data_IF_380669270320
#
_entry.id   IF_380669270320
#
_cell.length_a   1.000
_cell.length_b   1.000
_cell.length_c   1.000
_cell.angle_alpha   90.00
_cell.angle_beta   90.00
_cell.angle_gamma   90.00
#
_symmetry.space_group_name_H-M   'P 1'
#
loop_
_entity.id
_entity.type
_entity.pdbx_description
1 polymer ?
#
# COMPACT_ATOMS: atom_id res chain seq x y z
N UNK A 1 17.16 -9.69 14.76
CA UNK A 1 16.34 -9.83 13.48
C UNK A 1 16.48 -10.59 12.32
N UNK A 2 15.49 -11.56 11.69
CA UNK A 2 16.20 -12.35 10.99
C UNK A 2 15.31 -11.59 9.27
N UNK A 3 16.32 -11.65 8.48
CA UNK A 3 16.00 -11.10 6.88
C UNK A 3 15.57 -12.08 6.15
N UNK A 4 14.94 -11.84 5.15
CA UNK A 4 14.88 -13.41 4.17
C UNK A 4 14.28 -12.58 2.66
N UNK A 5 15.36 -12.65 1.23
CA UNK A 5 14.82 -11.83 0.34
C UNK A 5 14.55 -13.58 -0.64
N UNK A 6 13.35 -13.59 -0.83
CA UNK A 6 12.73 -14.58 -2.06
C UNK A 6 12.43 -13.91 -3.53
N UNK A 7 13.11 -14.61 -4.22
CA UNK A 7 12.75 -14.29 -5.78
C UNK A 7 11.81 -15.49 -6.55
N UNK A 8 11.31 -14.90 -7.38
CA UNK A 8 10.32 -15.78 -8.31
C UNK A 8 9.81 -15.17 -9.60
N UNK A 9 9.70 -15.76 -10.52
CA UNK A 9 8.98 -14.99 -11.72
C UNK A 9 7.36 -15.06 -11.63
N UNK A 10 7.15 -14.02 -11.74
CA UNK A 10 6.15 -13.66 -12.10
C UNK A 10 5.12 -13.59 -13.41
N UNK A 11 4.11 -14.40 -13.94
CA UNK A 11 3.92 -14.80 -15.20
C UNK A 11 3.01 -13.80 -15.43
N UNK A 12 2.58 -12.98 -14.02
CA UNK A 12 1.51 -11.71 -14.14
C UNK A 12 2.32 -10.12 -14.74
N UNK A 13 3.40 -10.45 -14.51
CA UNK A 13 4.39 -9.27 -14.44
C UNK A 13 5.27 -9.42 -15.52
N UNK A 14 5.33 -10.52 -16.00
CA UNK A 14 6.22 -10.56 -17.37
C UNK A 14 7.71 -10.85 -16.63
N UNK A 15 8.18 -10.75 -15.23
CA UNK A 15 9.45 -10.64 -14.71
C UNK A 15 9.71 -11.37 -13.20
N UNK A 16 11.17 -11.42 -12.75
CA UNK A 16 11.23 -11.74 -11.48
C UNK A 16 10.89 -10.39 -10.84
N UNK A 17 10.56 -11.12 -9.41
CA UNK A 17 10.23 -10.16 -8.56
C UNK A 17 10.71 -10.27 -7.00
N UNK A 18 11.15 -9.53 -6.40
CA UNK A 18 11.72 -9.66 -4.82
C UNK A 18 10.35 -9.71 -3.54
N UNK A 19 10.33 -10.52 -3.08
CA UNK A 19 9.60 -10.12 -1.83
C UNK A 19 10.49 -10.58 -0.18
N UNK A 20 11.15 -9.32 0.17
CA UNK A 20 11.72 -9.30 1.32
C UNK A 20 10.87 -9.68 2.82
N UNK A 21 11.49 -9.73 3.55
CA UNK A 21 10.85 -10.68 4.97
C UNK A 21 11.91 -10.00 6.11
N UNK A 22 11.10 -9.53 7.30
CA UNK A 22 11.66 -8.70 8.37
C UNK A 22 10.80 -9.24 9.69
N UNK A 23 11.51 -10.03 10.49
CA UNK A 23 11.11 -10.89 11.76
C UNK A 23 10.58 -12.18 11.41
N UNK A 24 10.16 -12.65 12.52
CA UNK A 24 9.59 -14.35 12.55
C UNK A 24 8.00 -14.76 12.88
N UNK A 25 7.45 -13.66 13.31
CA UNK A 25 6.30 -14.06 14.34
C UNK A 25 5.40 -13.00 13.95
N UNK A 26 4.30 -12.26 14.52
CA UNK A 26 3.47 -11.46 14.55
C UNK A 26 2.29 -11.06 13.40
N UNK A 27 1.77 -10.17 13.40
CA UNK A 27 0.63 -9.81 12.57
C UNK A 27 1.63 -9.07 11.01
N UNK A 28 0.92 -9.84 10.35
CA UNK A 28 1.70 -9.66 8.92
C UNK A 28 1.53 -8.11 8.46
N UNK A 29 2.52 -7.17 8.11
CA UNK A 29 2.16 -6.05 7.71
C UNK A 29 3.23 -6.41 5.60
N UNK A 30 2.34 -5.75 4.81
CA UNK A 30 2.64 -5.73 3.45
C UNK A 30 3.03 -4.39 3.64
N UNK A 31 5.02 -3.46 3.51
CA UNK A 31 4.88 -2.15 3.63
C UNK A 31 5.22 -2.43 1.73
N UNK A 32 4.32 -1.42 1.10
CA UNK A 32 4.71 -1.04 -0.86
C UNK A 32 5.24 0.05 -0.42
N UNK A 33 6.87 0.02 -0.96
CA UNK A 33 7.78 0.56 -1.69
C UNK A 33 6.87 2.03 -1.98
N UNK A 34 7.86 2.84 -1.89
CA UNK A 34 7.71 4.45 -3.09
C UNK A 34 7.94 4.71 -4.20
N UNK A 35 7.68 5.47 -5.35
CA UNK A 35 7.52 5.68 -6.52
C UNK A 35 8.70 4.73 -7.31
N UNK A 36 9.84 4.93 -6.58
CA UNK A 36 11.05 4.81 -7.23
C UNK A 36 11.98 3.01 -6.13
N UNK A 37 11.39 2.76 -5.40
CA UNK A 37 11.59 1.39 -4.62
C UNK A 37 11.58 0.30 -5.14
N UNK A 38 12.15 -0.94 -4.47
CA UNK A 38 12.11 -2.19 -4.56
C UNK A 38 11.97 -2.78 -2.66
N UNK A 39 11.81 -3.82 -3.09
CA UNK A 39 11.56 -4.74 -1.69
C UNK A 39 12.68 -4.30 -0.64
N UNK A 40 13.85 -3.76 -0.78
CA UNK A 40 14.44 -3.46 0.46
C UNK A 40 14.54 -1.82 0.09
N UNK A 41 14.01 -1.16 -0.03
CA UNK A 41 13.72 -0.05 0.30
C UNK A 41 13.53 0.89 1.74
N UNK A 42 12.43 -0.38 2.03
CA UNK A 42 11.97 0.64 3.80
C UNK A 42 13.66 -0.05 4.54
N UNK A 43 14.41 -0.68 4.20
CA UNK A 43 15.58 -0.98 5.24
C UNK A 43 16.54 0.16 4.41
N UNK A 44 16.92 0.07 3.17
CA UNK A 44 17.82 1.75 3.20
C UNK A 44 17.70 2.74 3.67
N UNK A 45 15.93 2.54 3.83
CA UNK A 45 15.38 4.03 4.22
C UNK A 45 15.13 4.27 5.90
N UNK A 46 15.87 3.12 6.76
CA UNK A 46 15.51 2.98 7.85
C UNK A 46 14.16 2.47 8.58
N UNK A 47 13.56 2.67 7.64
CA UNK A 47 12.14 2.27 8.11
C UNK A 47 12.06 0.99 9.23
N UNK A 48 12.78 -0.18 8.63
CA UNK A 48 13.07 -1.37 9.54
C UNK A 48 13.71 -1.54 11.10
N UNK A 49 14.89 -0.07 10.86
CA UNK A 49 15.80 0.14 11.79
C UNK A 49 14.48 0.62 13.02
N UNK A 50 13.34 1.86 13.03
CA UNK A 50 12.39 1.95 13.43
C UNK A 50 11.32 1.00 14.07
N UNK A 51 10.87 -0.06 12.98
CA UNK A 51 10.16 -1.03 13.70
C UNK A 51 10.57 -2.16 14.57
N UNK A 52 12.13 -1.94 14.78
CA UNK A 52 12.91 -3.31 15.17
C UNK A 52 12.10 -4.00 16.31
N UNK A 53 11.74 -2.93 17.49
CA UNK A 53 11.12 -3.10 18.55
C UNK A 53 9.74 -4.07 18.43
N UNK A 54 8.87 -3.53 17.87
CA UNK A 54 7.70 -4.47 17.57
C UNK A 54 7.95 -5.94 16.54
N UNK A 55 9.14 -5.46 15.97
CA UNK A 55 9.58 -6.70 14.78
C UNK A 55 10.32 -7.85 15.82
N UNK A 56 11.29 -7.43 16.61
CA UNK A 56 11.81 -8.01 17.50
C UNK A 56 10.88 -9.05 18.79
N UNK A 57 9.77 -8.15 19.49
CA UNK A 57 8.72 -8.58 20.39
C UNK A 57 7.68 -9.40 19.49
N UNK A 58 7.64 -9.73 18.10
CA UNK A 58 7.11 -10.72 17.62
C UNK A 58 5.68 -10.03 17.48
N UNK A 59 5.18 -9.01 17.75
CA UNK A 59 4.38 -7.90 17.70
C UNK A 59 3.54 -7.58 15.86
N UNK A 60 4.81 -7.54 15.05
CA UNK A 60 4.65 -7.58 13.74
C UNK A 60 5.95 -8.35 12.44
N UNK A 61 5.33 -8.73 11.67
CA UNK A 61 6.53 -9.22 10.70
C UNK A 61 6.30 -8.65 9.31
N UNK A 62 7.31 -8.19 8.81
CA UNK A 62 7.29 -6.99 7.82
C UNK A 62 7.38 -7.67 6.64
N UNK A 63 6.87 -7.12 5.36
CA UNK A 63 6.74 -7.94 3.98
C UNK A 63 6.84 -6.61 3.00
N UNK A 64 7.47 -6.21 1.86
CA UNK A 64 8.19 -5.82 1.24
C UNK A 64 8.65 -6.50 -0.44
N UNK A 65 7.73 -6.18 -1.19
CA UNK A 65 7.95 -6.08 -2.57
C UNK A 65 8.29 -5.37 -3.70
N UNK A 66 8.65 -5.46 -4.72
CA UNK A 66 9.40 -4.41 -5.46
C UNK A 66 8.13 -3.65 -6.68
N UNK A 67 8.57 -2.41 -6.62
CA UNK A 67 7.03 -1.51 -6.60
C UNK A 67 7.65 -1.45 -8.07
N UNK A 68 7.28 -2.21 -9.18
CA UNK A 68 7.52 -2.61 -10.36
C UNK A 68 6.45 -1.26 -11.17
N UNK A 69 5.21 -0.95 -11.05
CA UNK A 69 4.25 -0.36 -11.20
C UNK A 69 4.62 1.29 -11.07
N UNK A 70 5.29 1.44 -9.91
CA UNK A 70 5.58 2.48 -9.17
C UNK A 70 6.41 3.09 -10.02
N UNK A 71 7.53 2.44 -10.43
CA UNK A 71 8.71 2.90 -10.99
C UNK A 71 8.46 3.33 -12.31
N UNK A 72 7.63 2.77 -13.05
CA UNK A 72 7.06 2.85 -14.34
C UNK A 72 6.22 4.42 -14.52
N UNK A 73 5.74 4.45 -13.38
CA UNK A 73 4.84 5.65 -12.74
C UNK A 73 5.94 6.76 -13.24
N UNK A 74 7.02 6.43 -12.37
CA UNK A 74 7.90 7.63 -11.72
C UNK A 74 8.33 7.90 -13.22
N UNK A 75 9.01 6.98 -13.94
CA UNK A 75 9.80 6.93 -14.97
C UNK A 75 9.03 7.29 -16.24
N UNK A 76 7.68 7.84 -16.13
CA UNK A 76 6.40 7.62 -17.41
C UNK A 76 7.27 6.94 -18.38
N UNK A 77 7.65 5.85 -18.42
CA UNK A 77 7.54 4.39 -19.01
C UNK A 77 6.70 4.05 -19.58
N UNK A 78 6.53 4.05 -21.11
CA UNK A 78 5.61 3.60 -22.39
C UNK A 78 4.18 4.64 -22.51
N UNK A 79 3.34 3.86 -22.62
CA UNK A 79 1.75 4.60 -22.84
C UNK A 79 1.17 5.02 -21.33
N UNK A 80 0.28 5.63 -21.66
CA UNK A 80 -0.74 5.72 -20.25
C UNK A 80 -1.65 4.42 -20.06
N UNK A 81 -1.86 4.10 -20.87
CA UNK A 81 -2.54 2.98 -21.05
C UNK A 81 -1.78 1.58 -20.65
N UNK A 82 -0.20 1.27 -20.92
CA UNK A 82 0.68 0.32 -20.47
C UNK A 82 0.82 0.59 -19.00
N UNK A 83 1.01 2.20 -18.48
CA UNK A 83 1.01 1.83 -17.10
C UNK A 83 0.09 1.59 -16.53
N UNK A 84 -1.51 1.83 -16.48
CA UNK A 84 -2.58 1.35 -16.07
C UNK A 84 -2.37 0.26 -15.85
N UNK A 85 -2.23 -1.00 -17.20
CA UNK A 85 -2.23 -2.60 -17.10
C UNK A 85 -1.10 -2.73 -16.21
N UNK A 86 -0.13 -2.15 -16.06
CA UNK A 86 1.21 -2.52 -15.39
C UNK A 86 0.63 -2.31 -13.68
N UNK A 87 -0.22 -1.11 -13.49
CA UNK A 87 -0.75 -0.94 -12.43
C UNK A 87 -2.14 -1.86 -11.96
N UNK A 88 -2.57 -2.79 -12.97
CA UNK A 88 -3.53 -3.65 -12.15
C UNK A 88 -2.89 -4.87 -11.98
N UNK A 89 -2.03 -5.16 -13.58
CA UNK A 89 -1.27 -6.55 -13.13
C UNK A 89 -1.05 -6.83 -11.62
N UNK A 90 0.30 -5.33 -11.26
CA UNK A 90 0.70 -5.25 -10.13
C UNK A 90 -0.17 -5.94 -8.87
N UNK A 91 -1.33 -4.96 -8.86
CA UNK A 91 -2.39 -5.27 -7.57
C UNK A 91 -3.24 -6.57 -7.79
N UNK A 92 -2.91 -7.67 -8.91
CA UNK A 92 -3.13 -8.61 -9.32
C UNK A 92 -2.08 -9.51 -8.66
N UNK A 93 -1.00 -9.26 -9.16
CA UNK A 93 0.17 -10.36 -8.35
C UNK A 93 -0.14 -9.85 -6.88
N UNK A 94 0.03 -9.02 -6.14
CA UNK A 94 -0.21 -9.20 -4.68
C UNK A 94 -1.45 -9.92 -4.27
N UNK A 95 -2.38 -9.66 -4.82
CA UNK A 95 -3.74 -10.64 -4.63
C UNK A 95 -3.71 -12.04 -4.60
N UNK A 96 -2.25 -12.68 -5.36
CA UNK A 96 -2.60 -13.92 -6.11
C UNK A 96 -1.18 -14.67 -5.43
N UNK A 97 -0.05 -13.79 -5.73
CA UNK A 97 1.10 -14.39 -5.47
C UNK A 97 1.64 -13.86 -3.95
N UNK A 98 1.72 -12.57 -3.87
CA UNK A 98 2.49 -11.83 -3.06
C UNK A 98 1.91 -12.41 -1.37
N UNK A 99 0.54 -11.92 -1.77
CA UNK A 99 -0.89 -12.25 -0.12
C UNK A 99 -0.35 -14.14 -0.28
N UNK A 100 -0.37 -14.81 -0.98
CA UNK A 100 -0.66 -16.63 -0.88
C UNK A 100 1.29 -16.80 -0.11
N UNK A 101 2.45 -16.19 -0.67
CA UNK A 101 3.23 -16.00 -0.25
C UNK A 101 3.84 -16.20 1.01
N UNK A 102 3.03 -14.81 1.33
CA UNK A 102 2.92 -13.87 2.80
C UNK A 102 2.16 -15.39 4.46
N UNK A 103 1.22 -15.67 3.68
CA UNK A 103 0.26 -16.47 4.45
C UNK A 103 0.74 -17.82 4.16
N UNK A 104 1.22 -18.39 3.27
CA UNK A 104 2.56 -19.73 3.20
C UNK A 104 3.39 -19.84 4.69
N UNK A 105 3.94 -18.22 4.73
CA UNK A 105 4.91 -18.26 5.27
C UNK A 105 4.61 -18.05 7.11
N UNK A 106 3.36 -17.48 7.07
CA UNK A 106 3.19 -17.67 8.36
C UNK A 106 2.22 -18.43 9.32
N UNK A 107 2.19 -19.80 8.19
CA UNK A 107 1.72 -21.28 8.34
C UNK A 107 0.49 -20.65 8.70
N UNK A 108 -0.55 -19.88 8.28
CA UNK A 108 -2.23 -19.54 8.38
C UNK A 108 -2.50 -19.20 7.28
N UNK A 109 -3.16 -19.53 6.55
CA UNK A 109 -3.68 -19.49 5.19
C UNK A 109 -4.88 -18.48 5.07
N UNK A 110 -5.62 -18.24 6.43
CA UNK A 110 -6.85 -17.42 6.64
C UNK A 110 -6.16 -15.98 6.97
N UNK A 111 -4.67 -16.02 7.21
CA UNK A 111 -4.81 -14.77 7.99
C UNK A 111 -4.43 -13.68 7.18
N UNK A 112 -5.59 -12.18 7.60
CA UNK A 112 -5.15 -11.31 6.93
C UNK A 112 -4.10 -10.22 7.18
N UNK A 113 -4.14 -9.16 6.33
CA UNK A 113 -2.52 -8.86 6.02
C UNK A 113 -2.76 -6.99 6.59
N UNK A 114 -2.12 -5.65 7.24
CA UNK A 114 -2.35 -4.70 7.07
C UNK A 114 -1.54 -4.31 5.75
N UNK A 115 -1.78 -3.36 4.96
CA UNK A 115 -1.38 -2.72 3.80
C UNK A 115 -0.69 -1.36 4.48
N UNK A 116 0.24 -1.30 4.19
CA UNK A 116 1.01 0.41 4.65
C UNK A 116 1.79 0.32 3.17
N UNK A 117 1.81 1.93 3.42
CA UNK A 117 2.79 2.33 2.68
C UNK A 117 2.29 4.20 2.52
N UNK A 118 3.85 4.68 2.10
CA UNK A 118 3.83 5.98 1.78
C UNK A 118 4.06 6.53 0.15
N UNK A 119 3.26 7.88 0.36
CA UNK A 119 3.43 8.59 -1.57
C UNK A 119 2.43 7.13 -2.69
N UNK A 120 3.10 7.18 -3.39
CA UNK A 120 2.87 5.82 -4.36
C UNK A 120 2.48 4.68 -3.69
N UNK A 121 3.03 4.36 -2.55
CA UNK A 121 2.91 2.87 -2.23
C UNK A 121 1.60 2.72 -0.93
N UNK A 122 1.09 4.19 -0.23
CA UNK A 122 0.37 4.88 0.28
C UNK A 122 -1.20 4.30 -0.55
N UNK A 123 -1.35 4.80 -2.62
CA UNK A 123 -2.12 4.28 -3.51
C UNK A 123 -1.94 3.05 -3.29
N UNK A 124 -1.03 2.53 -3.46
CA UNK A 124 -1.33 1.06 -3.52
C UNK A 124 -1.84 0.16 -2.56
N UNK A 125 -1.22 0.68 -1.31
CA UNK A 125 -2.36 0.46 0.31
C UNK A 125 -4.01 0.47 -0.35
N UNK A 126 -4.49 1.25 0.05
CA UNK A 126 -5.63 1.79 -0.48
C UNK A 126 -6.50 0.74 -1.57
N UNK A 127 -5.39 0.68 -3.03
CA UNK A 127 -5.90 0.27 -4.05
C UNK A 127 -6.63 -1.08 -3.89
N UNK A 128 -5.16 -2.17 -3.31
CA UNK A 128 -5.38 -3.63 -2.97
C UNK A 128 -6.42 -3.87 -2.07
N UNK A 129 -6.49 -2.89 -1.07
CA UNK A 129 -7.17 -3.22 0.51
C UNK A 129 -9.13 -3.01 -0.19
N UNK A 130 -9.25 -1.57 -1.06
CA UNK A 130 -10.13 -1.63 -1.56
C UNK A 130 -10.66 -2.90 -2.83
N UNK A 131 -9.64 -3.40 -3.60
CA UNK A 131 -10.37 -4.00 -4.53
C UNK A 131 -10.50 -5.44 -3.89
N UNK A 132 -9.48 -6.08 -3.03
CA UNK A 132 -9.42 -7.07 -2.21
C UNK A 132 -9.55 -7.60 -0.87
N UNK A 133 -10.93 -6.91 -0.06
CA UNK A 133 -11.28 -6.78 1.03
C UNK A 133 -11.16 -8.14 1.96
N UNK A 134 -11.23 -8.82 1.31
CA UNK A 134 -10.88 -10.06 1.97
C UNK A 134 -9.60 -10.88 2.55
N UNK A 135 -8.84 -10.03 1.78
CA UNK A 135 -6.87 -10.48 1.71
C UNK A 135 -6.53 -9.26 3.32
N UNK A 136 -6.80 -7.89 2.98
CA UNK A 136 -6.38 -7.17 4.10
C UNK A 136 -7.85 -6.86 5.01
N UNK A 137 -6.72 -6.71 6.55
CA UNK A 137 -7.75 -6.29 7.35
C UNK A 137 -7.71 -4.66 8.17
N UNK A 138 -6.82 -4.12 7.25
CA UNK A 138 -6.69 -2.59 7.12
C UNK A 138 -5.35 -1.94 6.62
N UNK A 139 -5.42 -0.70 6.26
CA UNK A 139 -4.85 0.21 5.65
C UNK A 139 -3.90 1.13 5.95
N UNK A 140 -2.70 1.65 6.28
CA UNK A 140 -2.06 3.04 6.30
C UNK A 140 -1.26 3.61 5.64
N UNK A 141 -2.18 4.07 5.16
CA UNK A 141 -1.77 4.36 3.82
C UNK A 141 -1.20 6.55 3.92
N UNK A 142 0.08 6.75 4.21
CA UNK A 142 0.81 7.82 4.47
C UNK A 142 0.92 8.67 3.67
N UNK A 143 0.89 9.81 3.34
CA UNK A 143 1.03 11.03 2.38
C UNK A 143 0.73 10.83 1.10
N UNK A 144 -0.54 10.10 0.86
CA UNK A 144 -0.84 8.98 0.06
C UNK A 144 -1.48 10.24 -1.45
N UNK A 145 -0.73 9.79 -2.56
CA UNK A 145 -1.01 10.21 -4.16
C UNK A 145 -2.09 9.23 -4.71
N UNK A 146 -3.43 10.00 -5.13
CA UNK A 146 -4.44 9.37 -5.33
C UNK A 146 -4.64 9.56 -6.87
N UNK A 147 -4.22 11.01 -7.02
CA UNK A 147 -5.10 11.27 -8.25
C UNK A 147 -4.15 10.64 -9.70
N UNK A 148 -4.43 9.47 -10.26
CA UNK A 148 -3.69 8.86 -11.18
C UNK A 148 -3.99 9.48 -12.73
N UNK A 149 -4.94 10.19 -12.95
CA UNK A 149 -5.16 11.28 -14.00
C UNK A 149 -4.22 12.73 -13.78
N UNK A 150 -3.83 13.02 -12.80
CA UNK A 150 -2.82 13.77 -12.88
C UNK A 150 -1.85 13.40 -13.25
N UNK A 151 -1.01 12.07 -12.78
CA UNK A 151 -0.08 11.50 -12.84
C UNK A 151 0.12 10.62 -14.28
N UNK A 152 -0.74 10.19 -14.77
CA UNK A 152 -1.11 10.01 -15.93
C UNK A 152 -1.27 10.47 -16.95
N UNK A 153 -1.87 12.08 -17.33
CA UNK A 153 -2.48 13.06 -17.93
C UNK A 153 -3.61 11.80 -19.11
N UNK A 154 -4.48 10.82 -18.38
CA UNK A 154 -5.11 10.67 -18.68
C UNK A 154 -6.33 10.00 -17.78
N UNK A 155 -7.43 9.23 -18.35
CA UNK A 155 -8.43 9.37 -17.68
C UNK A 155 -9.84 8.25 -18.21
N UNK A 156 -9.70 7.41 -19.15
CA UNK A 156 -10.62 6.49 -19.49
C UNK A 156 -10.85 5.57 -20.35
N UNK A 157 -10.58 4.94 -20.18
CA UNK A 157 -10.19 3.49 -20.19
C UNK A 157 -10.81 2.49 -19.02
N UNK A 158 -10.93 1.05 -19.54
CA UNK A 158 -11.31 -0.04 -18.33
C UNK A 158 -9.97 -0.06 -17.72
N UNK A 159 -8.79 -0.02 -17.60
CA UNK A 159 -7.64 -0.35 -16.94
C UNK A 159 -7.45 1.07 -15.98
N UNK A 160 -7.41 2.20 -16.71
CA UNK A 160 -7.42 3.43 -15.82
C UNK A 160 -8.75 2.91 -14.80
N UNK A 161 -9.94 2.19 -14.93
CA UNK A 161 -11.19 2.55 -13.97
C UNK A 161 -10.51 1.37 -12.57
N UNK A 162 -9.98 0.43 -13.39
CA UNK A 162 -9.91 -0.96 -12.27
C UNK A 162 -8.36 -0.33 -11.67
N UNK A 163 -7.63 0.33 -12.39
CA UNK A 163 -6.41 1.09 -11.58
C UNK A 163 -7.02 2.05 -10.54
N UNK A 164 -7.44 3.07 -10.27
CA UNK A 164 -7.76 3.84 -9.23
C UNK A 164 -9.14 3.67 -8.46
N UNK A 165 -8.89 3.71 -7.26
CA UNK A 165 -9.97 3.92 -6.63
C UNK A 165 -10.90 4.81 -6.03
N UNK A 166 -10.16 5.79 -6.76
CA UNK A 166 -11.62 6.91 -7.14
C UNK A 166 -12.15 6.89 -7.97
N UNK A 167 -11.99 6.15 -9.21
CA UNK A 167 -12.66 5.62 -10.33
C UNK A 167 -13.90 4.28 -10.19
N UNK A 168 -13.49 3.44 -9.38
CA UNK A 168 -13.64 2.30 -9.24
C UNK A 168 -15.03 2.39 -8.12
N UNK A 169 -14.19 3.00 -6.50
CA UNK A 169 -15.04 2.95 -5.68
C UNK A 169 -16.54 3.55 -5.51
N UNK A 170 -17.00 4.64 -6.78
CA UNK A 170 -18.04 5.32 -6.74
C UNK A 170 -19.12 4.25 -7.30
N UNK A 171 -18.77 3.22 -8.02
CA UNK A 171 -19.70 2.04 -8.56
C UNK A 171 -19.24 0.56 -8.17
N UNK A 172 -18.32 0.53 -6.92
CA UNK A 172 -18.47 -0.65 -5.60
C UNK A 172 -20.07 -0.94 -5.40
N UNK A 173 -20.49 -2.00 -5.35
CA UNK A 173 -21.56 -2.07 -4.47
C UNK A 173 -21.59 -3.80 -4.40
N UNK A 174 -22.40 -4.34 -3.50
CA UNK A 174 -22.86 -6.10 -3.33
C UNK A 174 -21.39 -6.26 -2.17
N UNK A 175 -21.39 -7.59 -2.09
CA UNK A 175 -20.53 -8.79 -1.44
C UNK A 175 -19.03 -7.58 -1.19
N UNK A 176 -18.71 -6.94 -2.05
CA UNK A 176 -17.30 -6.36 -2.08
C UNK A 176 -17.32 -5.34 -1.27
N UNK A 177 -18.47 -4.90 -1.59
CA UNK A 177 -18.51 -3.17 -0.45
C UNK A 177 -18.97 -3.43 0.54
N UNK A 178 -19.67 -4.91 0.59
CA UNK A 178 -20.22 -4.76 2.48
C UNK A 178 -18.71 -5.34 3.39
N UNK A 179 -17.99 -6.57 2.49
CA UNK A 179 -16.64 -6.91 2.85
C UNK A 179 -15.83 -5.60 3.10
N UNK A 180 -15.83 -4.45 2.30
CA UNK A 180 -14.98 -3.93 2.36
C UNK A 180 -15.11 -2.25 3.56
N UNK A 181 -16.55 -2.81 3.78
CA UNK A 181 -17.28 -1.94 5.33
C UNK A 181 -16.59 -2.44 6.57
N UNK A 182 -15.96 -3.51 6.44
CA UNK A 182 -15.56 -4.12 7.35
C UNK A 182 -14.24 -3.76 7.55
N UNK A 183 -13.55 -3.33 6.70
CA UNK A 183 -12.19 -2.78 6.64
C UNK A 183 -11.91 -1.06 7.33
N UNK A 184 -10.51 -0.95 7.84
CA UNK A 184 -10.45 0.18 8.09
C UNK A 184 -8.88 0.92 7.67
N UNK A 185 -9.32 1.77 6.61
CA UNK A 185 -8.50 3.00 5.89
C UNK A 185 -7.95 4.26 7.00
N UNK A 186 -6.47 4.14 7.19
CA UNK A 186 -6.33 5.11 8.03
C UNK A 186 -4.96 5.97 7.13
N UNK A 187 -5.29 7.08 7.25
CA UNK A 187 -4.39 7.79 6.13
C UNK A 187 -4.08 9.41 6.67
N UNK A 188 -2.70 9.16 7.52
CA UNK A 188 -2.41 10.03 7.95
C UNK A 188 -1.32 10.94 6.69
N UNK A 189 -1.12 12.34 6.64
CA UNK A 189 -0.20 13.27 6.20
C UNK A 189 0.63 14.46 6.77
N UNK A 190 1.36 15.08 6.53
CA UNK A 190 2.14 15.67 6.69
C UNK A 190 1.44 17.18 6.20
N UNK A 191 1.29 18.73 6.57
CA UNK A 191 1.16 19.79 5.74
C UNK A 191 2.62 20.65 5.54
N UNK A 192 3.52 20.15 5.56
CA UNK A 192 4.91 20.37 5.07
C UNK A 192 5.08 20.31 3.00
N UNK A 193 6.24 20.28 3.16
CA UNK A 193 6.61 20.52 1.42
C UNK A 193 6.30 19.23 0.77
N UNK A 194 5.62 19.55 -0.75
CA UNK A 194 5.43 18.42 -1.20
C UNK A 194 4.20 17.85 -1.04
N UNK A 195 3.24 18.13 0.13
CA UNK A 195 2.00 17.05 0.58
C UNK A 195 1.35 17.56 -0.18
N UNK A 196 -0.03 16.72 -0.04
CA UNK A 196 -0.83 17.20 -1.00
C UNK A 196 -2.13 17.19 -0.80
N UNK A 197 -2.52 17.26 0.49
CA UNK A 197 -3.54 16.83 1.51
C UNK A 197 -5.36 17.18 0.72
N UNK A 198 -4.93 17.79 -0.22
CA UNK A 198 -6.50 17.81 -0.75
C UNK A 198 -6.52 16.32 -1.45
N UNK A 199 -5.81 15.56 -1.62
CA UNK A 199 -5.87 14.22 -2.41
C UNK A 199 -6.52 13.21 -1.41
N UNK A 200 -5.47 13.56 -0.11
CA UNK A 200 -6.34 12.52 0.78
C UNK A 200 -7.15 12.69 1.01
N UNK A 201 -8.01 13.69 1.47
CA UNK A 201 -9.32 14.34 2.04
C UNK A 201 -10.38 13.68 0.86
N UNK A 202 -9.68 14.50 -0.58
CA UNK A 202 -10.46 13.42 -1.57
C UNK A 202 -11.01 11.86 -1.58
N UNK A 203 -10.11 11.35 -1.00
CA UNK A 203 -10.22 9.71 -0.81
C UNK A 203 -11.24 9.33 -0.05
N UNK A 204 -10.84 9.75 1.27
CA UNK A 204 -11.72 9.86 2.73
C UNK A 204 -12.97 10.11 2.24
N UNK A 205 -13.29 10.91 1.21
CA UNK A 205 -14.47 11.47 1.00
C UNK A 205 -15.33 10.58 0.07
N UNK A 206 -14.82 9.60 -0.71
CA UNK A 206 -15.47 8.49 -1.60
C UNK A 206 -14.90 7.35 -0.45
N UNK A 207 -14.42 6.93 -0.05
CA UNK A 207 -14.25 6.26 0.94
C UNK A 207 -15.87 6.19 2.29
N UNK A 208 -16.19 7.73 2.73
CA UNK A 208 -17.05 7.64 3.29
C UNK A 208 -18.56 8.16 2.80
N UNK A 209 -18.49 8.09 1.51
CA UNK A 209 -19.95 8.38 0.28
C UNK A 209 -20.34 6.65 0.14
N UNK A 210 -19.63 5.70 0.41
CA UNK A 210 -19.41 4.12 0.69
C UNK A 210 -19.84 3.58 1.93
N UNK A 211 -19.75 4.22 3.18
CA UNK A 211 -19.55 4.22 4.45
C UNK A 211 -18.27 3.08 4.63
N UNK A 212 -17.73 3.15 4.40
CA UNK A 212 -15.99 2.75 4.47
C UNK A 212 -15.59 3.53 5.66
N UNK A 213 -15.18 2.86 6.91
CA UNK A 213 -14.44 3.35 8.34
C UNK A 213 -13.18 3.49 7.48
N UNK A 214 -13.06 5.13 7.90
CA UNK A 214 -11.23 5.81 7.57
C UNK A 214 -11.59 6.77 8.59
N UNK A 215 -10.34 7.27 8.80
CA UNK A 215 -9.72 8.00 9.68
C UNK A 215 -8.30 8.64 9.01
N UNK A 216 -8.76 10.10 8.66
CA UNK A 216 -7.44 11.36 7.97
C UNK A 216 -6.84 11.75 9.38
N UNK A 217 -5.55 12.14 9.48
CA UNK A 217 -4.48 12.73 10.71
C UNK A 217 -3.60 13.48 9.93
N UNK A 218 -4.13 14.62 9.62
CA UNK A 218 -3.34 15.74 9.39
C UNK A 218 -2.04 15.75 10.58
N UNK A 219 -0.74 15.91 10.49
CA UNK A 219 0.14 15.86 11.03
C UNK A 219 0.91 17.73 10.80
N UNK A 220 1.38 18.23 11.47
CA UNK A 220 2.12 19.93 11.11
C UNK A 220 3.04 20.16 10.25
N UNK A 221 2.88 21.28 9.78
CA UNK A 221 3.55 21.82 8.58
C UNK A 221 5.07 21.50 8.58
N UNK A 222 5.57 21.39 10.00
CA UNK A 222 6.95 20.42 10.21
C UNK A 222 7.07 19.15 9.14
N UNK A 223 5.91 18.38 9.50
CA UNK A 223 6.43 17.19 8.41
C UNK A 223 5.96 17.55 7.09
N UNK A 224 6.97 16.96 6.08
CA UNK A 224 7.98 17.18 4.81
C UNK A 224 6.80 15.81 4.40
N UNK A 225 6.72 15.75 3.13
CA UNK A 225 6.28 14.08 2.19
C UNK A 225 7.82 13.67 1.95
N UNK A 226 8.22 12.88 3.43
CA UNK A 226 9.65 12.36 3.01
C UNK A 226 9.82 10.92 4.27
N UNK A 227 10.37 10.62 4.01
CA UNK A 227 10.98 9.28 5.38
C UNK A 227 11.24 9.61 6.37
N UNK A 228 11.46 10.57 6.91
CA UNK A 228 11.82 12.07 8.33
C UNK A 228 10.24 11.37 8.58
N UNK A 229 9.25 12.09 8.27
CA UNK A 229 7.84 12.01 8.41
C UNK A 229 7.14 10.66 8.60
N UNK A 230 7.51 9.81 7.80
CA UNK A 230 7.08 8.28 7.45
C UNK A 230 7.62 7.35 8.78
N UNK A 231 8.82 7.40 9.34
CA UNK A 231 9.48 6.89 10.30
C UNK A 231 8.52 7.09 11.56
N UNK A 232 8.36 8.43 11.63
CA UNK A 232 7.65 8.50 13.04
C UNK A 232 5.95 8.04 13.03
N UNK A 233 5.35 8.26 11.81
CA UNK A 233 3.72 7.69 11.49
C UNK A 233 3.35 6.51 11.53
N UNK A 234 4.77 5.67 10.63
CA UNK A 234 3.96 4.24 10.66
C UNK A 234 4.27 3.36 11.84
N UNK A 235 5.40 3.35 12.64
CA UNK A 235 5.04 3.44 14.29
C UNK A 235 4.19 3.15 14.95
N UNK A 236 3.97 4.53 14.94
CA UNK A 236 2.36 4.89 16.00
C UNK A 236 1.26 4.47 15.58
N UNK A 237 1.08 4.52 13.96
CA UNK A 237 0.02 3.71 13.64
C UNK A 237 -0.29 2.08 13.82
N UNK A 238 0.99 1.37 13.28
CA UNK A 238 0.94 -0.28 13.32
C UNK A 238 1.12 -0.85 15.22
N UNK A 239 1.53 0.14 15.99
CA UNK A 239 1.11 0.18 17.78
C UNK A 239 -0.38 0.15 17.96
N UNK A 240 -1.35 1.04 17.48
CA UNK A 240 -2.17 1.41 17.41
C UNK A 240 -3.16 -0.08 16.46
N UNK A 241 -2.83 -0.31 15.90
CA UNK A 241 -3.40 -1.19 15.45
C UNK A 241 -3.08 -2.96 15.69
N UNK A 242 -1.87 -2.91 16.09
CA UNK A 242 -1.92 -4.18 16.88
C UNK A 242 -1.71 -4.33 17.98
N UNK A 243 -1.83 -3.72 18.82
CA UNK A 243 -1.56 -3.40 20.36
C UNK A 243 -2.22 -4.28 21.45
#
# INVERSE_FOLDING_TARGET
MTKTVSRWYSERLGQEIGLARWGHWGQPVLLFPTAGGDAEEAERMHMITVLRPMIEAGRIKIYSCDSLAGRALADRAGTESYRCALLNGFHEYVASEAIPAIRSDCGDGGIEVIAAGASIGAFNAVAVTCRYPHLFRAAIAMSGTYDLEKLLGFAGDDSYYFASPLAFLPGLAGPALDRLRERFILMPFGQGRWEAPDETWRMAGVLGEKDVPNRVVPWGPEHDHDWATWREMLPLYLDELTG
#
